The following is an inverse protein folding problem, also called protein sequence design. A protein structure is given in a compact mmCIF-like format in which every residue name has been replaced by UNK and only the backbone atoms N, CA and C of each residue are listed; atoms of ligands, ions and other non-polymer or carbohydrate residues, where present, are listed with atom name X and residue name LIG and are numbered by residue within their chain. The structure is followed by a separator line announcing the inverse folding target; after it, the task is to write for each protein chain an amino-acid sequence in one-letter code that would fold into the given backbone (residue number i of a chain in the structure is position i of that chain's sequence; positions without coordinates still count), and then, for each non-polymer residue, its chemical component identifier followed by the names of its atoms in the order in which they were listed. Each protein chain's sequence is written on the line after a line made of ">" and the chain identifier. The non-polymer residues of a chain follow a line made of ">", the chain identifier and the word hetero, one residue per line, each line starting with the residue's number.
data_IF_358221032268
#
_entry.id   IF_358221032268
#
_cell.length_a   1.000
_cell.length_b   1.000
_cell.length_c   1.000
_cell.angle_alpha   90.00
_cell.angle_beta   90.00
_cell.angle_gamma   90.00
#
_symmetry.space_group_name_H-M   'P 1'
#
loop_
_entity.id
_entity.type
_entity.pdbx_description
1 polymer ?
#
# COMPACT_ATOMS: atom_id res chain seq x y z
N UNK A 1 -13.16 21.39 -4.03
CA UNK A 1 -15.36 21.24 -3.50
C UNK A 1 -14.60 20.53 -2.33
N UNK A 2 -15.02 20.92 -1.11
CA UNK A 2 -13.99 20.40 0.24
C UNK A 2 -15.19 19.86 1.17
N UNK A 3 -15.32 18.87 0.82
CA UNK A 3 -16.61 18.21 1.69
C UNK A 3 -16.10 18.04 2.60
N UNK A 4 -16.72 18.87 3.90
CA UNK A 4 -16.71 18.16 5.12
C UNK A 4 -17.62 17.99 6.06
N UNK A 5 -17.06 16.66 6.09
CA UNK A 5 -17.93 15.76 6.81
C UNK A 5 -18.10 16.67 8.62
N UNK A 6 -19.04 17.63 8.63
CA UNK A 6 -20.00 17.58 9.63
C UNK A 6 -20.38 16.92 10.55
N UNK A 7 -19.55 16.70 11.82
CA UNK A 7 -20.12 15.62 12.75
C UNK A 7 -21.41 16.16 13.62
N UNK A 8 -22.66 16.44 12.89
CA UNK A 8 -23.66 16.43 13.27
C UNK A 8 -24.30 15.32 14.32
N UNK A 9 -23.65 15.21 15.37
CA UNK A 9 -24.94 14.46 16.24
C UNK A 9 -25.13 15.41 17.51
N UNK A 10 -26.50 15.72 17.23
CA UNK A 10 -27.39 15.96 18.67
C UNK A 10 -27.24 15.56 19.58
N UNK A 11 -27.38 16.77 20.27
CA UNK A 11 -27.64 16.28 22.17
C UNK A 11 -29.02 16.21 22.20
N UNK A 12 -29.19 15.02 22.66
CA UNK A 12 -30.77 14.27 22.63
C UNK A 12 -30.74 13.89 24.16
N UNK A 13 -31.66 15.06 25.06
CA UNK A 13 -32.45 14.89 26.45
C UNK A 13 -33.48 13.67 26.40
N UNK A 14 -33.15 12.48 27.32
CA UNK A 14 -33.83 12.00 28.06
C UNK A 14 -34.35 10.98 27.27
N UNK A 15 -34.46 9.43 28.24
CA UNK A 15 -35.81 8.31 28.45
C UNK A 15 -35.11 7.33 28.59
N UNK A 16 -35.06 6.65 29.72
CA UNK A 16 -34.74 5.04 29.36
C UNK A 16 -33.28 4.85 29.37
N UNK A 17 -33.20 3.60 30.15
CA UNK A 17 -31.86 2.93 30.22
C UNK A 17 -31.14 3.11 29.19
N UNK A 18 -29.95 3.62 28.51
CA UNK A 18 -29.28 4.08 27.60
C UNK A 18 -28.70 3.16 27.01
N UNK A 19 -28.73 2.26 26.30
CA UNK A 19 -27.86 1.10 25.42
C UNK A 19 -26.34 2.43 24.88
N UNK A 20 -25.41 1.96 25.22
CA UNK A 20 -24.32 2.81 25.35
C UNK A 20 -24.70 2.58 23.57
N UNK A 21 -24.41 4.07 23.05
CA UNK A 21 -24.29 4.49 21.63
C UNK A 21 -23.37 2.98 20.87
N UNK A 22 -22.67 2.57 21.51
CA UNK A 22 -21.68 1.56 21.04
C UNK A 22 -22.47 0.22 20.55
N UNK A 23 -23.75 -0.10 21.26
CA UNK A 23 -24.32 -1.23 21.16
C UNK A 23 -24.96 -1.34 19.87
N UNK A 24 -25.97 0.18 19.38
CA UNK A 24 -26.47 0.04 18.67
C UNK A 24 -25.53 0.29 17.73
N UNK A 25 -24.04 0.78 17.21
CA UNK A 25 -23.55 0.47 16.00
C UNK A 25 -22.87 -0.97 15.73
N UNK A 26 -23.39 -1.17 16.80
CA UNK A 26 -22.45 -3.25 16.85
C UNK A 26 -23.41 -3.65 16.34
N UNK A 27 -24.97 -3.43 16.73
CA UNK A 27 -25.90 -4.38 15.89
C UNK A 27 -26.53 -3.59 14.78
N UNK A 28 -26.31 -2.70 14.51
CA UNK A 28 -26.64 -1.67 13.06
C UNK A 28 -26.17 -2.65 12.30
N UNK A 29 -24.91 -3.23 12.41
CA UNK A 29 -23.57 -3.56 11.58
C UNK A 29 -23.54 -4.94 11.59
N UNK A 30 -24.26 -5.80 12.61
CA UNK A 30 -24.72 -7.09 12.75
C UNK A 30 -22.70 -7.88 13.39
N UNK A 31 -22.24 -6.51 14.38
CA UNK A 31 -20.35 -7.49 14.49
C UNK A 31 -21.01 -7.59 16.09
N UNK A 32 -21.62 -8.55 16.54
CA UNK A 32 -21.93 -9.17 17.58
C UNK A 32 -21.39 -10.11 17.50
N UNK A 33 -20.19 -10.92 18.52
CA UNK A 33 -19.29 -11.91 18.65
C UNK A 33 -17.89 -11.57 17.69
N UNK A 34 -18.00 -10.14 17.62
CA UNK A 34 -16.27 -10.19 16.62
C UNK A 34 -14.98 -10.12 17.66
N UNK A 35 -14.28 -10.77 17.78
CA UNK A 35 -13.10 -11.58 18.78
C UNK A 35 -12.35 -10.01 18.73
N UNK A 36 -12.07 -9.31 17.57
CA UNK A 36 -11.86 -7.91 17.61
C UNK A 36 -12.40 -6.53 18.38
N UNK A 37 -13.45 -6.93 18.80
CA UNK A 37 -14.01 -5.48 19.68
C UNK A 37 -13.30 -4.99 20.74
N UNK A 38 -11.85 -5.29 21.62
CA UNK A 38 -11.10 -4.86 22.42
C UNK A 38 -10.24 -3.59 21.78
N UNK A 39 -9.78 -4.03 20.21
CA UNK A 39 -9.28 -3.35 19.63
C UNK A 39 -10.26 -1.87 18.63
N UNK A 40 -11.56 -2.85 18.57
CA UNK A 40 -12.36 -1.88 17.77
C UNK A 40 -12.82 -0.63 18.68
N UNK A 41 -12.79 -0.57 20.13
CA UNK A 41 -13.04 0.53 20.79
C UNK A 41 -12.22 1.54 21.04
N UNK A 42 -10.75 0.77 20.38
CA UNK A 42 -9.59 1.73 20.79
C UNK A 42 -9.58 2.45 19.36
N UNK A 43 -9.51 1.88 18.15
CA UNK A 43 -9.53 2.44 16.72
C UNK A 43 -10.09 2.99 16.22
N UNK A 44 -10.26 4.00 16.35
CA UNK A 44 -11.78 4.39 15.09
C UNK A 44 -11.26 4.46 13.27
N UNK A 45 -10.55 4.47 13.30
CA UNK A 45 -9.84 3.80 12.34
C UNK A 45 -10.32 2.76 11.70
N UNK A 46 -10.06 1.56 12.36
CA UNK A 46 -10.80 0.10 12.36
C UNK A 46 -12.38 0.43 12.22
N UNK A 47 -12.85 1.20 12.87
CA UNK A 47 -14.08 1.12 12.63
C UNK A 47 -14.76 1.87 11.86
N UNK A 48 -13.94 2.89 10.94
CA UNK A 48 -14.22 3.29 9.80
C UNK A 48 -13.82 2.66 8.66
N UNK A 49 -12.99 1.77 8.97
CA UNK A 49 -12.62 0.81 7.54
C UNK A 49 -13.26 -0.57 8.02
N UNK A 50 -13.83 -0.89 8.97
CA UNK A 50 -15.01 -2.02 9.22
C UNK A 50 -16.15 -1.79 8.57
N UNK A 51 -16.53 -0.76 8.51
CA UNK A 51 -17.74 0.09 7.95
C UNK A 51 -17.95 0.04 6.61
N UNK A 52 -16.75 0.86 6.46
CA UNK A 52 -16.54 0.93 4.70
C UNK A 52 -16.59 -0.01 4.15
N UNK A 53 -15.48 -0.77 4.84
CA UNK A 53 -15.17 -2.48 3.64
C UNK A 53 -16.54 -3.39 4.13
N UNK A 54 -17.24 -3.48 4.85
CA UNK A 54 -18.31 -4.18 5.21
C UNK A 54 -19.48 -3.91 4.37
N UNK A 55 -19.66 -2.81 4.26
CA UNK A 55 -20.88 -2.24 3.04
C UNK A 55 -20.79 -1.23 1.52
N UNK A 56 -19.25 -1.94 1.41
CA UNK A 56 -18.60 -1.49 0.00
C UNK A 56 -19.80 -0.99 -1.34
N UNK A 57 -20.66 -2.03 -1.70
CA UNK A 57 -21.55 -1.89 -2.42
C UNK A 57 -22.27 -0.79 -2.22
N UNK A 58 -23.04 -0.87 -0.94
CA UNK A 58 -24.08 0.27 -0.50
C UNK A 58 -22.79 1.69 -0.69
N UNK A 59 -21.84 1.57 -0.14
CA UNK A 59 -21.07 3.08 -0.20
C UNK A 59 -20.93 3.48 -1.82
N UNK A 60 -20.37 2.62 -2.97
CA UNK A 60 -20.32 2.72 -3.74
C UNK A 60 -21.20 3.48 -4.79
N UNK A 61 -22.37 3.06 -4.14
CA UNK A 61 -23.94 3.13 -4.89
C UNK A 61 -24.22 4.67 -4.37
N UNK A 62 -23.69 5.16 -2.68
CA UNK A 62 -23.65 6.46 -2.56
C UNK A 62 -22.70 7.02 -3.27
N UNK A 63 -21.72 7.25 -3.01
CA UNK A 63 -20.43 8.43 -3.64
C UNK A 63 -19.90 7.86 -4.59
N UNK A 64 -20.37 7.16 -5.18
CA UNK A 64 -19.58 6.43 -6.84
C UNK A 64 -18.07 5.88 -6.53
N UNK A 65 -17.78 5.62 -7.44
CA UNK A 65 -16.60 4.77 -7.37
C UNK A 65 -15.36 5.54 -6.84
N UNK A 66 -15.37 6.65 -7.66
CA UNK A 66 -14.06 7.90 -7.43
C UNK A 66 -13.67 8.12 -5.72
N UNK A 67 -15.34 8.75 -5.57
CA UNK A 67 -14.74 9.03 -4.01
C UNK A 67 -14.94 7.93 -3.19
N UNK A 68 -15.52 6.23 -3.55
CA UNK A 68 -15.67 5.43 -3.07
C UNK A 68 -13.73 4.99 -2.67
N UNK A 69 -13.26 5.31 -3.33
CA UNK A 69 -11.33 4.61 -3.87
C UNK A 69 -10.49 5.61 -2.94
N UNK A 70 -10.91 7.07 -3.01
CA UNK A 70 -10.59 8.32 -2.70
C UNK A 70 -10.35 8.29 -1.08
N UNK A 71 -11.94 7.81 -0.54
CA UNK A 71 -11.90 7.72 1.03
C UNK A 71 -11.19 6.47 1.78
N UNK A 72 -11.28 5.53 0.73
CA UNK A 72 -10.76 4.47 1.08
C UNK A 72 -9.16 4.69 1.43
N UNK A 73 -8.65 5.02 0.21
CA UNK A 73 -7.15 5.43 0.28
C UNK A 73 -6.32 6.38 1.37
N UNK A 74 -7.59 7.28 1.94
CA UNK A 74 -7.25 8.15 2.88
C UNK A 74 -7.59 7.29 4.80
N UNK A 75 -8.45 6.09 4.61
CA UNK A 75 -8.74 5.30 5.63
C UNK A 75 -7.44 4.59 5.62
N UNK A 76 -6.77 4.12 4.81
CA UNK A 76 -5.80 3.14 4.79
C UNK A 76 -3.94 3.88 4.88
N UNK A 77 -4.37 5.14 4.95
CA UNK A 77 -3.07 5.87 4.95
C UNK A 77 -2.17 6.24 6.54
N UNK A 78 -3.97 5.87 7.35
CA UNK A 78 -4.08 5.99 8.50
C UNK A 78 -3.46 4.39 9.41
N UNK A 79 -4.54 3.64 9.06
CA UNK A 79 -4.02 2.40 9.33
C UNK A 79 -3.07 2.18 9.99
N UNK A 80 -3.57 1.52 10.98
CA UNK A 80 -2.36 0.35 11.53
C UNK A 80 -2.82 -1.24 10.77
N UNK A 81 -1.81 -2.20 10.99
CA UNK A 81 -2.03 -3.20 10.44
C UNK A 81 -3.08 -4.49 10.71
N UNK A 82 -2.81 -3.81 12.78
CA UNK A 82 -4.37 -4.36 13.31
C UNK A 82 -5.66 -4.07 12.72
N UNK A 83 -5.66 -2.57 12.62
CA UNK A 83 -6.66 -1.81 12.20
C UNK A 83 -7.56 -2.71 10.61
N UNK A 84 -6.38 -2.96 9.46
CA UNK A 84 -6.73 -3.70 8.15
C UNK A 84 -7.12 -5.21 8.80
N UNK A 85 -6.63 -5.97 10.05
CA UNK A 85 -6.86 -7.23 10.05
C UNK A 85 -8.65 -6.96 10.90
N UNK A 86 -8.88 -6.15 12.08
CA UNK A 86 -9.88 -6.13 12.06
C UNK A 86 -10.94 -6.19 11.12
N UNK A 87 -10.60 -5.28 10.21
CA UNK A 87 -11.60 -4.50 9.05
C UNK A 87 -11.86 -5.76 8.42
N UNK A 88 -11.33 -7.10 8.37
CA UNK A 88 -11.40 -8.41 7.77
C UNK A 88 -10.82 -8.46 6.62
N UNK A 89 -9.86 -7.87 6.30
CA UNK A 89 -9.12 -7.40 4.72
C UNK A 89 -8.41 -8.59 4.83
N UNK A 90 -7.96 -9.40 3.60
CA UNK A 90 -7.30 -10.48 3.33
C UNK A 90 -6.06 -9.79 3.68
N UNK A 91 -4.87 -10.92 3.93
CA UNK A 91 -3.42 -10.47 4.22
C UNK A 91 -2.43 -11.74 3.40
N UNK A 92 -1.00 -11.32 3.25
CA UNK A 92 -0.44 -11.96 2.40
C UNK A 92 -0.02 -13.03 2.66
N UNK A 93 -0.45 -14.05 3.89
CA UNK A 93 -0.46 -15.17 4.31
C UNK A 93 -1.80 -15.88 4.15
N UNK A 94 -2.70 -15.10 3.42
CA UNK A 94 -4.03 -15.82 3.66
C UNK A 94 -4.63 -15.20 2.51
N UNK A 95 -4.30 -15.06 1.42
CA UNK A 95 -4.99 -14.31 0.35
C UNK A 95 -6.45 -15.04 -0.22
N UNK A 96 -6.76 -15.78 0.36
CA UNK A 96 -7.91 -16.87 0.19
C UNK A 96 -8.93 -17.02 1.20
N UNK A 97 -8.69 -16.08 2.28
CA UNK A 97 -9.60 -16.27 3.15
C UNK A 97 -9.37 -14.92 3.88
N UNK A 98 -10.49 -13.68 4.15
CA UNK A 98 -10.35 -12.60 5.25
C UNK A 98 -9.31 -13.35 6.48
N UNK A 99 -8.47 -12.20 7.14
CA UNK A 99 -7.49 -12.46 8.23
C UNK A 99 -8.80 -11.86 9.26
N UNK A 100 -9.34 -12.65 9.88
CA UNK A 100 -10.73 -12.79 10.68
C UNK A 100 -10.02 -13.32 11.95
N UNK A 101 -9.39 -14.49 12.02
CA UNK A 101 -8.46 -14.91 13.48
C UNK A 101 -8.18 -13.88 13.84
N UNK A 102 -8.33 -13.82 15.15
CA UNK A 102 -7.10 -12.74 16.26
C UNK A 102 -5.93 -13.43 16.66
N UNK A 103 -6.27 -14.73 17.22
CA UNK A 103 -5.20 -15.71 17.26
C UNK A 103 -3.98 -15.34 16.47
N UNK A 104 -4.10 -15.59 15.58
CA UNK A 104 -2.89 -15.56 14.92
C UNK A 104 -2.41 -13.68 14.16
N UNK A 105 -3.52 -12.72 13.98
CA UNK A 105 -3.26 -11.56 13.17
C UNK A 105 -3.31 -10.34 14.38
N UNK A 106 -4.00 -10.09 15.54
CA UNK A 106 -4.11 -9.24 16.28
C UNK A 106 -2.49 -9.94 17.34
N UNK A 107 -1.75 -11.00 17.35
CA UNK A 107 -0.63 -10.68 18.09
C UNK A 107 0.16 -9.91 17.63
N UNK A 108 1.15 -9.29 18.52
CA UNK A 108 2.58 -8.68 18.15
C UNK A 108 3.02 -9.70 17.16
N UNK A 109 4.28 -8.86 16.02
CA UNK A 109 5.64 -9.58 15.80
C UNK A 109 6.34 -10.04 16.77
N UNK A 110 6.64 -11.10 16.98
CA UNK A 110 7.66 -12.10 17.97
C UNK A 110 9.13 -10.92 17.83
N UNK A 111 9.65 -10.63 16.84
CA UNK A 111 11.08 -9.82 16.86
C UNK A 111 10.26 -8.30 16.25
N UNK A 112 11.02 -6.83 17.06
CA UNK A 112 10.76 -5.72 16.50
C UNK A 112 11.16 -5.71 15.31
N UNK A 113 10.89 -5.01 13.85
CA UNK A 113 11.44 -4.76 12.77
C UNK A 113 11.55 -6.18 11.37
N UNK A 114 11.00 -7.36 11.94
CA UNK A 114 10.98 -8.46 11.18
C UNK A 114 9.59 -8.89 11.10
N UNK A 115 8.61 -8.02 10.33
CA UNK A 115 7.29 -8.90 9.70
C UNK A 115 7.46 -10.05 8.31
N UNK A 116 8.28 -10.21 7.95
CA UNK A 116 8.20 -10.85 6.86
C UNK A 116 8.21 -12.47 7.51
N UNK A 117 7.56 -12.99 7.11
CA UNK A 117 7.44 -14.66 7.07
C UNK A 117 6.41 -15.26 8.14
N UNK A 118 5.92 -16.46 8.18
CA UNK A 118 4.88 -17.47 8.86
C UNK A 118 5.00 -17.24 10.43
N UNK A 119 5.51 -15.91 10.76
CA UNK A 119 5.20 -15.66 12.52
C UNK A 119 4.10 -14.57 12.75
N UNK A 120 3.11 -15.10 13.94
CA UNK A 120 1.71 -14.08 14.38
C UNK A 120 2.19 -12.66 14.18
N UNK A 121 1.34 -12.11 13.78
CA UNK A 121 0.95 -10.21 13.86
C UNK A 121 2.25 -9.87 12.61
N UNK A 122 3.27 -11.12 11.87
CA UNK A 122 3.55 -10.70 10.97
C UNK A 122 3.33 -10.31 9.83
N UNK A 123 1.79 -9.85 9.22
CA UNK A 123 1.40 -9.16 7.93
C UNK A 123 1.96 -7.75 7.51
N UNK A 124 2.97 -7.97 7.04
CA UNK A 124 3.25 -6.77 6.43
C UNK A 124 2.75 -6.15 4.98
N UNK A 125 1.28 -7.08 4.99
CA UNK A 125 0.16 -6.73 3.80
C UNK A 125 -0.90 -6.72 3.88
N UNK A 126 -2.22 -5.87 3.25
CA UNK A 126 -3.10 -6.61 3.34
C UNK A 126 -4.05 -5.66 2.04
N UNK A 127 -5.06 -7.08 1.52
CA UNK A 127 -5.60 -6.63 -0.09
C UNK A 127 -7.12 -6.47 0.69
N UNK A 128 -7.20 -5.09 0.23
CA UNK A 128 -8.73 -4.74 0.20
C UNK A 128 -9.87 -5.88 -1.32
N UNK A 129 -10.06 -4.82 -1.80
CA UNK A 129 -11.39 -5.48 -2.62
C UNK A 129 -9.97 -5.65 -3.73
N UNK A 130 -10.44 -6.01 -5.06
CA UNK A 130 -9.46 -6.47 -6.41
C UNK A 130 -8.21 -5.12 -6.46
N UNK A 131 -8.54 -3.60 -5.88
CA UNK A 131 -7.95 -3.05 -6.22
C UNK A 131 -7.59 -1.97 -5.52
N UNK A 132 -7.30 -2.15 -4.11
CA UNK A 132 -6.89 -1.35 -3.12
C UNK A 132 -6.11 -2.40 -2.24
N UNK A 133 -4.34 -1.98 -2.09
CA UNK A 133 -3.55 -2.59 -1.11
C UNK A 133 -3.04 -1.96 -0.57
N UNK A 134 -2.44 -2.12 1.02
CA UNK A 134 -1.38 -1.52 2.09
C UNK A 134 -0.64 -2.17 2.12
N UNK A 135 0.82 -1.62 2.24
CA UNK A 135 1.97 -2.53 2.90
C UNK A 135 2.98 -1.64 3.93
N UNK A 136 2.85 -2.16 4.87
CA UNK A 136 3.54 -1.45 6.55
C UNK A 136 5.45 -1.50 6.39
N UNK A 137 6.56 -0.57 6.49
CA UNK A 137 7.63 -0.94 6.93
C UNK A 137 7.37 -2.22 7.85
N UNK A 138 8.72 -2.51 8.33
CA UNK A 138 8.95 -3.76 9.48
C UNK A 138 8.49 -2.94 10.60
N UNK A 139 9.16 -1.60 10.99
CA UNK A 139 8.31 -0.97 11.73
C UNK A 139 6.96 -0.59 11.86
N UNK A 140 6.01 -0.65 11.48
CA UNK A 140 4.96 -0.07 10.94
C UNK A 140 4.87 1.25 11.04
N UNK A 141 5.93 2.11 11.05
CA UNK A 141 5.71 3.22 11.32
C UNK A 141 5.46 4.01 9.64
N UNK A 142 5.34 3.33 8.48
CA UNK A 142 4.72 3.78 7.53
C UNK A 142 4.12 2.63 6.60
N UNK A 143 3.33 3.34 5.67
CA UNK A 143 2.30 2.62 4.86
C UNK A 143 2.59 2.93 3.34
N UNK A 144 2.69 2.17 2.44
CA UNK A 144 2.03 2.57 1.37
C UNK A 144 0.75 1.73 0.65
N UNK A 145 -0.35 2.20 -0.11
CA UNK A 145 -1.10 2.14 -0.53
C UNK A 145 -1.26 2.08 -1.96
N UNK A 146 -1.35 0.62 -2.50
CA UNK A 146 -1.24 1.05 -3.75
C UNK A 146 -3.15 0.85 -3.93
N UNK A 147 -3.65 2.02 -4.82
CA UNK A 147 -4.78 1.88 -5.58
C UNK A 147 -4.83 1.51 -7.54
N UNK A 148 -5.26 0.47 -7.73
CA UNK A 148 -5.28 -0.16 -9.10
C UNK A 148 -6.38 0.95 -9.56
N UNK A 149 -6.22 1.43 -10.81
CA UNK A 149 -7.06 2.28 -11.85
C UNK A 149 -7.43 1.32 -12.94
N UNK A 150 -9.05 1.21 -13.17
CA UNK A 150 -9.63 0.02 -13.54
C UNK A 150 -9.44 0.04 -15.17
N UNK A 151 -9.32 1.26 -15.59
CA UNK A 151 -8.83 1.08 -16.89
C UNK A 151 -7.39 1.28 -18.06
N UNK A 152 -6.83 1.20 -16.99
CA UNK A 152 -5.12 1.79 -17.12
C UNK A 152 -4.42 0.36 -17.27
N UNK A 153 -4.69 -0.82 -15.97
CA UNK A 153 -3.66 -2.00 -15.60
C UNK A 153 -2.42 -0.82 -15.11
N UNK A 154 -2.36 0.43 -14.79
CA UNK A 154 -2.03 0.71 -13.66
C UNK A 154 -2.04 1.32 -12.50
N UNK A 155 -1.04 1.36 -11.29
CA UNK A 155 -1.98 1.45 -10.14
C UNK A 155 -0.89 2.90 -9.77
N UNK A 156 -1.60 3.29 -9.00
CA UNK A 156 -1.37 4.55 -8.62
C UNK A 156 -0.90 4.67 -6.57
N UNK A 157 0.33 4.83 -6.58
CA UNK A 157 0.97 4.84 -5.10
C UNK A 157 0.87 5.88 -4.17
N UNK A 158 0.76 5.85 -2.87
CA UNK A 158 0.70 6.81 -1.99
C UNK A 158 1.47 6.41 -0.79
N UNK A 159 2.35 7.16 0.34
CA UNK A 159 2.97 6.83 0.87
C UNK A 159 2.65 7.79 2.01
N UNK A 160 2.32 7.31 3.34
CA UNK A 160 1.86 8.22 4.27
C UNK A 160 0.97 8.97 3.87
N UNK A 161 0.39 9.01 3.25
CA UNK A 161 -0.80 9.76 2.80
C UNK A 161 -0.55 10.82 1.21
N UNK A 162 0.87 10.51 0.88
CA UNK A 162 1.17 11.78 -0.10
C UNK A 162 1.36 10.77 -1.16
N UNK A 163 0.80 11.13 -2.13
CA UNK A 163 0.99 10.45 -3.59
C UNK A 163 2.28 10.45 -4.37
N UNK A 164 2.46 9.62 -4.96
CA UNK A 164 4.38 9.53 -5.22
C UNK A 164 4.00 9.37 -6.54
N UNK A 165 4.94 10.36 -7.51
CA UNK A 165 4.54 10.22 -8.85
C UNK A 165 3.37 10.43 -9.60
N UNK A 166 2.45 10.97 -9.77
CA UNK A 166 1.54 11.26 -10.23
C UNK A 166 0.98 10.84 -11.97
N UNK A 167 2.57 10.65 -12.51
CA UNK A 167 2.20 11.35 -14.01
C UNK A 167 3.33 9.56 -14.63
N UNK A 168 3.50 8.37 -13.24
CA UNK A 168 4.33 7.08 -13.99
C UNK A 168 3.12 5.80 -13.69
N UNK A 169 3.22 5.10 -14.44
CA UNK A 169 2.60 4.25 -14.26
C UNK A 169 3.38 2.54 -13.88
N UNK A 170 2.59 2.49 -12.61
CA UNK A 170 3.54 1.77 -11.90
C UNK A 170 2.32 0.39 -11.47
N UNK A 171 3.55 -1.12 -11.59
CA UNK A 171 2.72 -2.13 -11.21
C UNK A 171 1.60 -2.04 -9.81
N UNK A 172 0.92 -3.30 -9.80
CA UNK A 172 -0.16 -3.11 -8.39
C UNK A 172 0.78 -3.78 -7.73
N UNK A 173 1.63 -3.30 -6.89
CA UNK A 173 2.63 -4.17 -5.76
C UNK A 173 4.51 -3.49 -5.56
N UNK A 174 4.24 -3.09 -4.92
CA UNK A 174 5.51 -2.79 -4.23
C UNK A 174 6.08 -3.19 -2.81
N UNK A 175 7.59 -3.25 -2.37
CA UNK A 175 8.26 -4.12 -1.24
C UNK A 175 8.82 -2.24 -0.16
N UNK A 176 9.31 -3.04 0.92
CA UNK A 176 9.89 -2.28 1.76
C UNK A 176 10.93 -2.38 1.77
N UNK A 177 11.94 -1.86 1.71
CA UNK A 177 13.68 -2.00 1.63
C UNK A 177 14.07 -0.89 3.33
N UNK A 178 14.22 -2.10 4.13
CA UNK A 178 14.42 -1.62 5.46
C UNK A 178 12.90 -0.14 5.80
N UNK A 179 13.03 0.11 6.81
CA UNK A 179 12.20 1.28 7.33
C UNK A 179 12.01 2.52 6.19
N UNK A 180 12.64 2.77 5.57
CA UNK A 180 13.33 4.10 4.78
C UNK A 180 12.97 3.97 3.08
N UNK A 181 13.03 3.30 2.41
CA UNK A 181 12.83 2.95 1.14
C UNK A 181 11.44 1.87 0.61
N UNK A 182 10.49 2.22 0.20
CA UNK A 182 9.57 1.85 -0.48
C UNK A 182 10.10 1.41 -2.20
N UNK A 183 9.95 0.62 -2.65
CA UNK A 183 10.37 0.09 -4.41
C UNK A 183 9.30 -0.60 -5.01
N UNK A 184 8.64 0.04 -6.10
CA UNK A 184 7.71 -0.41 -7.14
C UNK A 184 8.16 -0.21 -8.11
N UNK A 185 8.41 -1.76 -9.01
CA UNK A 185 7.76 -1.66 -10.24
C UNK A 185 6.86 -0.92 -11.27
N UNK A 186 7.32 -0.10 -12.26
CA UNK A 186 6.91 1.07 -13.10
C UNK A 186 6.90 0.40 -14.50
N UNK A 187 6.24 0.98 -15.62
CA UNK A 187 6.36 0.36 -16.92
C UNK A 187 7.56 0.80 -17.39
N UNK A 188 8.44 -0.20 -17.95
CA UNK A 188 9.68 -0.09 -18.36
C UNK A 188 9.46 0.52 -19.99
N UNK A 189 10.64 1.29 -20.77
CA UNK A 189 10.79 2.48 -21.46
C UNK A 189 10.34 1.59 -22.81
N UNK A 190 9.12 2.04 -23.71
CA UNK A 190 8.58 1.42 -25.54
C UNK A 190 10.04 0.92 -26.49
N UNK A 191 10.78 1.93 -26.22
CA UNK A 191 11.93 1.63 -27.38
C UNK A 191 13.16 0.68 -26.29
N UNK A 192 13.11 0.24 -25.12
CA UNK A 192 13.90 -0.25 -25.11
C UNK A 192 14.62 -1.81 -26.08
N UNK A 193 15.96 -1.94 -26.76
CA UNK A 193 15.91 -2.84 -27.90
C UNK A 193 15.39 -4.44 -27.24
N UNK A 194 15.60 -4.83 -25.96
CA UNK A 194 15.03 -5.82 -25.43
C UNK A 194 13.50 -5.88 -24.86
N UNK A 195 12.60 -5.06 -25.50
CA UNK A 195 11.45 -4.81 -24.88
C UNK A 195 10.34 -6.06 -25.48
N UNK A 196 9.36 -6.45 -25.43
CA UNK A 196 8.29 -7.46 -25.79
C UNK A 196 7.21 -7.17 -25.28
N UNK A 197 6.05 -7.19 -25.47
CA UNK A 197 5.10 -6.58 -25.16
C UNK A 197 4.09 -8.27 -25.46
N UNK A 198 3.72 -8.02 -23.73
CA UNK A 198 2.94 -9.69 -23.41
C UNK A 198 1.20 -9.36 -23.20
N UNK A 199 0.09 -10.45 -22.71
CA UNK A 199 -0.72 -9.72 -22.09
C UNK A 199 -0.60 -9.33 -20.92
N UNK A 200 0.59 -9.51 -20.20
CA UNK A 200 0.63 -8.87 -18.84
C UNK A 200 1.52 -7.15 -18.67
N UNK A 201 1.82 -7.03 -20.12
CA UNK A 201 2.60 -5.83 -20.43
C UNK A 201 3.97 -6.09 -20.98
N UNK A 202 4.65 -4.89 -20.80
CA UNK A 202 5.92 -5.01 -21.06
C UNK A 202 6.87 -5.97 -20.30
N UNK A 203 8.40 -6.31 -20.83
CA UNK A 203 9.05 -7.52 -20.64
C UNK A 203 9.73 -6.61 -19.36
N UNK A 204 10.69 -5.37 -19.96
CA UNK A 204 11.47 -5.40 -19.66
C UNK A 204 10.65 -3.92 -18.38
N UNK A 205 11.36 -3.77 -17.14
CA UNK A 205 10.20 -2.57 -15.94
C UNK A 205 11.86 -1.78 -15.72
N UNK A 206 11.00 -0.43 -15.61
CA UNK A 206 11.80 0.20 -14.30
C UNK A 206 11.33 0.01 -13.10
N UNK A 207 11.95 1.25 -12.03
CA UNK A 207 12.07 0.56 -10.89
C UNK A 207 11.80 2.27 -10.22
N UNK A 208 10.89 2.64 -9.24
CA UNK A 208 10.70 3.49 -8.57
C UNK A 208 10.91 3.72 -7.54
N UNK A 209 11.48 4.45 -6.60
CA UNK A 209 12.33 4.06 -5.30
C UNK A 209 12.04 5.18 -4.72
N UNK A 210 10.93 5.03 -3.49
CA UNK A 210 10.74 6.71 -2.79
C UNK A 210 11.29 6.95 -1.64
N UNK A 211 12.04 7.69 -1.32
CA UNK A 211 12.78 8.04 -0.17
C UNK A 211 11.99 8.57 1.26
N UNK A 212 11.20 8.12 1.80
CA UNK A 212 10.79 8.66 3.00
C UNK A 212 10.99 9.68 3.75
N UNK A 213 12.70 9.43 4.05
CA UNK A 213 13.68 10.40 5.22
C UNK A 213 13.54 11.98 4.30
N UNK A 214 13.89 11.63 3.25
CA UNK A 214 13.77 12.93 2.05
C UNK A 214 12.33 13.20 1.34
N UNK A 215 11.65 12.52 1.22
CA UNK A 215 10.17 12.73 0.76
C UNK A 215 10.76 12.56 -1.05
N UNK A 216 11.49 12.19 -1.52
CA UNK A 216 11.56 12.00 -2.65
C UNK A 216 11.61 10.74 -3.47
N UNK A 217 11.38 10.45 -4.66
CA UNK A 217 11.07 9.41 -5.80
C UNK A 217 12.14 9.20 -6.49
N UNK A 218 12.81 8.51 -6.99
CA UNK A 218 13.72 8.05 -8.35
C UNK A 218 13.08 7.35 -9.02
N UNK A 219 12.76 7.72 -9.88
CA UNK A 219 12.42 6.56 -11.62
C UNK A 219 14.10 6.57 -12.02
N UNK A 220 14.11 4.91 -11.90
CA UNK A 220 15.42 4.11 -12.60
C UNK A 220 14.67 3.25 -13.81
N UNK A 221 15.89 3.97 -14.97
CA UNK A 221 15.29 3.48 -16.34
C UNK A 221 15.97 2.42 -16.66
N UNK A 222 16.60 1.09 -16.94
CA UNK A 222 17.57 0.38 -17.63
C UNK A 222 17.74 0.95 -18.72
N UNK A 223 19.18 0.81 -18.89
CA UNK A 223 19.74 1.24 -20.17
C UNK A 223 19.79 0.12 -20.84
N UNK A 224 20.14 0.25 -22.67
CA UNK A 224 19.72 -0.64 -23.62
C UNK A 224 20.20 -1.86 -23.24
N UNK A 225 20.78 -2.10 -22.44
CA UNK A 225 22.50 -3.40 -22.24
C UNK A 225 21.58 -4.21 -21.09
N UNK A 226 20.54 -3.10 -20.19
CA UNK A 226 20.15 -3.75 -19.14
C UNK A 226 18.81 -4.77 -19.15
N UNK A 227 19.34 -5.92 -18.83
CA UNK A 227 17.63 -7.02 -19.22
C UNK A 227 17.08 -6.65 -17.76
N UNK A 228 16.38 -5.55 -17.29
CA UNK A 228 15.48 -5.86 -15.83
C UNK A 228 14.08 -6.04 -16.20
N UNK A 229 13.65 -7.39 -16.16
CA UNK A 229 12.69 -8.02 -15.95
C UNK A 229 11.68 -8.68 -15.23
N UNK A 230 12.33 -8.92 -14.06
CA UNK A 230 11.43 -8.64 -12.79
C UNK A 230 12.39 -8.00 -11.62
N UNK A 231 12.72 -7.17 -11.99
CA UNK A 231 13.94 -6.26 -11.23
C UNK A 231 13.81 -6.12 -9.61
N UNK A 232 14.86 -6.68 -8.65
CA UNK A 232 14.93 -6.59 -7.12
C UNK A 232 15.46 -5.57 -6.88
N UNK A 233 15.23 -4.71 -5.38
CA UNK A 233 16.27 -3.97 -4.95
C UNK A 233 16.90 -4.55 -3.40
N UNK A 234 17.70 -4.71 -3.50
CA UNK A 234 18.50 -4.78 -2.02
C UNK A 234 19.04 -3.90 -1.19
N UNK A 235 18.76 -3.41 -0.23
CA UNK A 235 19.31 -2.50 0.94
C UNK A 235 20.77 -3.28 1.24
N UNK A 236 21.80 -3.45 1.30
CA UNK A 236 22.99 -3.43 1.93
C UNK A 236 23.66 -2.50 2.84
N UNK A 237 24.03 -2.50 3.79
CA UNK A 237 24.75 -1.32 4.37
C UNK A 237 23.91 0.37 3.74
N UNK A 238 24.86 1.13 3.02
CA UNK A 238 24.69 2.10 2.78
C UNK A 238 24.30 2.52 0.98
N UNK A 239 24.34 1.15 0.42
CA UNK A 239 24.27 0.69 -0.94
C UNK A 239 23.08 -0.24 -1.44
N UNK A 240 22.15 0.35 -1.88
CA UNK A 240 21.05 -0.07 -3.36
C UNK A 240 21.65 -0.70 -4.32
N UNK A 241 21.54 -2.40 -3.88
CA UNK A 241 22.05 -2.97 -5.29
C UNK A 241 20.78 -3.33 -6.17
N UNK A 242 20.17 -3.23 -7.43
CA UNK A 242 19.78 -3.71 -8.27
C UNK A 242 20.00 -4.54 -9.24
N UNK A 243 19.12 -5.46 -9.29
CA UNK A 243 19.29 -6.83 -10.02
C UNK A 243 18.54 -6.94 -10.61
N UNK A 244 18.56 -7.42 -11.97
CA UNK A 244 17.77 -7.63 -13.57
C UNK A 244 16.70 -8.47 -12.90
N UNK A 245 16.95 -9.56 -12.48
CA UNK A 245 15.71 -10.88 -12.02
C UNK A 245 16.17 -11.70 -10.79
N UNK A 246 15.67 -12.47 -10.59
CA UNK A 246 16.03 -12.91 -9.68
C UNK A 246 17.21 -14.34 -9.37
N UNK A 247 17.53 -14.51 -10.65
CA UNK A 247 18.46 -15.48 -10.73
C UNK A 247 19.81 -14.38 -10.57
N UNK A 248 20.04 -13.12 -10.99
CA UNK A 248 20.87 -12.18 -10.93
C UNK A 248 21.03 -12.21 -9.31
N UNK A 249 19.94 -12.07 -8.42
CA UNK A 249 20.05 -12.01 -7.31
C UNK A 249 20.26 -13.03 -6.58
N UNK A 250 20.42 -14.01 -7.06
CA UNK A 250 20.57 -15.57 -6.03
C UNK A 250 22.31 -15.95 -6.57
N UNK A 251 22.88 -15.16 -7.40
CA UNK A 251 24.14 -15.32 -8.08
C UNK A 251 24.88 -14.17 -7.00
N UNK A 252 23.72 -13.32 -6.22
CA UNK A 252 24.98 -11.60 -6.03
C UNK A 252 25.46 -10.96 -7.46
N UNK A 253 25.37 -11.05 -8.25
CA UNK A 253 25.07 -10.56 -9.31
C UNK A 253 24.57 -8.90 -9.46
N UNK A 254 24.60 -8.02 -9.13
CA UNK A 254 23.86 -6.42 -9.41
C UNK A 254 24.17 -6.24 -10.79
N UNK A 255 23.07 -5.91 -11.35
CA UNK A 255 23.41 -4.81 -12.40
C UNK A 255 23.45 -3.52 -12.18
N UNK A 256 23.39 -3.06 -11.48
CA UNK A 256 23.60 -1.16 -10.88
C UNK A 256 23.74 -1.40 -9.04
N UNK A 257 24.09 -0.58 -8.97
CA UNK A 257 24.32 -0.32 -7.30
C UNK A 257 24.36 1.58 -6.95
N UNK A 258 23.57 1.31 -6.38
CA UNK A 258 23.56 3.30 -6.22
C UNK A 258 24.14 3.49 -4.36
N UNK A 259 24.99 4.36 -4.26
CA UNK A 259 25.11 4.69 -3.04
C UNK A 259 24.08 5.87 -2.10
N UNK A 260 23.73 5.90 -1.22
CA UNK A 260 23.26 6.29 -0.03
C UNK A 260 23.90 7.47 0.34
N UNK A 261 23.42 9.02 -0.33
CA UNK A 261 24.02 10.04 0.18
C UNK A 261 24.86 10.85 -0.80
N UNK A 262 25.29 10.31 -1.80
CA UNK A 262 25.91 10.80 -3.35
C UNK A 262 24.50 11.71 -3.73
N UNK A 263 24.82 13.01 -3.56
CA UNK A 263 24.26 13.64 -4.01
C UNK A 263 23.65 13.59 -5.85
N UNK A 264 22.72 13.21 -6.16
CA UNK A 264 22.60 12.64 -7.80
C UNK A 264 22.73 13.63 -8.20
N UNK A 265 23.86 14.42 -8.89
CA UNK A 265 23.93 15.29 -9.73
C UNK A 265 22.66 15.30 -10.44
N UNK A 266 21.50 16.43 -10.10
CA UNK A 266 20.41 16.59 -11.15
C UNK A 266 20.74 16.53 -12.40
N UNK A 267 20.80 15.64 -13.59
CA UNK A 267 21.63 15.50 -14.65
C UNK A 267 20.42 16.38 -15.64
N UNK A 268 20.00 17.64 -15.59
CA UNK A 268 19.33 18.24 -15.60
C UNK A 268 18.03 18.08 -17.02
N UNK A 269 17.53 16.80 -17.39
CA UNK A 269 17.46 16.31 -18.25
C UNK A 269 15.84 16.74 -18.27
N UNK A 270 15.33 18.54 -18.22
CA UNK A 270 13.74 18.82 -18.17
C UNK A 270 13.46 17.33 -19.76
N UNK A 271 12.28 17.27 -19.29
CA UNK A 271 11.74 16.24 -20.15
C UNK A 271 11.23 17.50 -21.46
N UNK A 272 11.77 16.65 -22.60
CA UNK A 272 11.09 17.84 -23.49
C UNK A 272 10.11 17.75 -23.25
N UNK A 273 9.26 18.57 -23.48
CA UNK A 273 7.23 18.57 -23.53
C UNK A 273 7.16 18.97 -24.99
N UNK A 274 7.46 17.66 -26.14
CA UNK A 274 7.35 18.30 -27.28
C UNK A 274 6.13 17.73 -27.69
N UNK A 275 4.93 19.16 -28.44
CA UNK A 275 3.88 19.06 -28.33
C UNK A 275 3.05 18.43 -28.61
N UNK A 276 2.01 18.07 -28.22
CA UNK A 276 0.72 17.71 -29.26
C UNK A 276 0.21 18.90 -29.69
#
# INVERSE_FOLDING_TARGET
>A
MKWRWDRQHRTQKGFGGAEAPESRVLRHWGLQGVEWWPWLRRSPVAVDLLAWWGHAEAYRALVGEDAYQERGRELLSRASPRDCAAAGMGCERRIDRACRTPEICALEPAAPGRREGPAPGACSGFYGDTWLRVRFSPDDRHRAVSCREDEKWASRLWVDGVQVEADVALDFGGHWQGNRFYVVQAMGPDDHPMQRWGPGGGWIASLLIHDIERGASRLLVPEDTEAWTDPLVVLTGDELRIYADRAAHDADEPGRVLRLGEAVADDGTEPGTDGY
#
